data_IF_628703752886
#
_entry.id   IF_628703752886
#
_cell.length_a   1.000
_cell.length_b   1.000
_cell.length_c   1.000
_cell.angle_alpha   90.00
_cell.angle_beta   90.00
_cell.angle_gamma   90.00
#
_symmetry.space_group_name_H-M   'P 1'
#
loop_
_entity.id
_entity.type
_entity.pdbx_description
1 polymer ?
#
# COMPACT_ATOMS: atom_id res chain seq x y z
N UNK A 1 26.46 12.85 -28.36
CA UNK A 1 25.04 12.82 -28.60
C UNK A 1 24.81 12.20 -27.05
N UNK A 2 23.78 13.08 -26.21
CA UNK A 2 23.29 12.94 -25.19
C UNK A 2 22.72 11.72 -24.67
N UNK A 3 23.36 10.91 -24.01
CA UNK A 3 22.80 9.82 -23.29
C UNK A 3 21.99 10.40 -22.37
N UNK A 4 20.85 10.50 -22.45
CA UNK A 4 19.55 10.66 -21.56
C UNK A 4 19.61 9.64 -20.67
N UNK A 5 20.43 10.18 -19.31
CA UNK A 5 20.43 9.02 -18.24
C UNK A 5 18.82 9.47 -17.85
N UNK A 6 18.00 8.13 -17.92
CA UNK A 6 16.77 8.36 -17.35
C UNK A 6 16.69 7.99 -15.89
N UNK A 7 16.48 9.28 -14.96
CA UNK A 7 16.63 9.16 -13.71
C UNK A 7 14.88 9.05 -13.45
N UNK A 8 15.46 7.88 -13.28
CA UNK A 8 14.45 6.93 -12.62
C UNK A 8 15.03 6.13 -11.51
N UNK A 9 15.84 6.93 -10.53
CA UNK A 9 16.05 6.57 -9.28
C UNK A 9 15.19 7.76 -7.85
N UNK A 10 13.89 8.23 -8.76
CA UNK A 10 13.42 9.62 -7.98
C UNK A 10 11.87 9.00 -7.06
N UNK A 11 11.90 7.70 -6.97
CA UNK A 11 11.57 7.44 -5.44
C UNK A 11 12.15 6.51 -4.76
N UNK A 12 12.83 6.25 -3.88
CA UNK A 12 13.55 5.33 -3.21
C UNK A 12 12.04 5.07 -2.11
N UNK A 13 11.95 3.88 -2.17
CA UNK A 13 11.11 3.10 -1.28
C UNK A 13 11.58 2.60 -0.38
N UNK A 14 11.65 3.47 0.78
CA UNK A 14 11.79 3.44 1.80
C UNK A 14 10.80 2.45 2.64
N UNK A 15 11.50 1.18 2.27
CA UNK A 15 11.53 0.14 2.76
C UNK A 15 10.70 0.13 3.98
N UNK A 16 10.90 0.86 4.88
CA UNK A 16 10.28 1.13 6.51
C UNK A 16 9.52 2.75 5.85
N UNK A 17 8.22 2.74 6.88
CA UNK A 17 7.45 4.07 7.03
C UNK A 17 7.98 4.22 8.57
N UNK A 18 8.35 5.74 9.11
CA UNK A 18 8.64 6.00 9.87
C UNK A 18 7.67 5.66 10.74
N UNK A 19 5.98 6.10 10.64
CA UNK A 19 4.84 5.32 11.37
C UNK A 19 4.02 3.97 10.38
N UNK A 20 4.23 3.19 10.68
CA UNK A 20 3.79 2.34 10.35
C UNK A 20 1.80 1.77 10.83
N UNK A 21 2.07 2.47 11.75
CA UNK A 21 1.24 1.62 12.86
C UNK A 21 -0.06 2.47 12.16
N UNK A 22 -0.12 4.51 12.40
CA UNK A 22 -0.79 5.57 12.07
C UNK A 22 -0.97 5.00 10.66
N UNK A 23 -0.47 4.83 9.54
CA UNK A 23 -0.91 4.58 8.27
C UNK A 23 -1.68 3.49 7.89
N UNK A 24 -1.29 2.48 8.70
CA UNK A 24 -2.32 1.25 8.93
C UNK A 24 -4.25 1.68 9.59
N UNK A 25 -3.74 2.98 10.13
CA UNK A 25 -5.15 3.16 10.92
C UNK A 25 -5.93 3.90 10.12
N UNK A 26 -5.51 4.98 9.20
CA UNK A 26 -5.75 5.72 7.84
C UNK A 26 -6.39 4.39 7.31
N UNK A 27 -5.83 3.54 6.51
CA UNK A 27 -6.39 2.45 5.46
C UNK A 27 -7.68 1.66 6.31
N UNK A 28 -7.10 1.58 7.75
CA UNK A 28 -8.26 0.76 8.16
C UNK A 28 -9.40 1.97 8.11
N UNK A 29 -9.31 2.92 8.50
CA UNK A 29 -10.77 4.45 8.50
C UNK A 29 -12.11 4.50 7.56
N UNK A 30 -11.10 4.25 6.59
CA UNK A 30 -11.11 3.95 4.83
C UNK A 30 -11.78 2.74 4.43
N UNK A 31 -11.81 1.73 5.40
CA UNK A 31 -12.46 0.78 5.61
C UNK A 31 -11.79 -0.28 4.58
N UNK A 32 -10.59 -0.05 4.46
CA UNK A 32 -9.74 -0.70 3.26
C UNK A 32 -9.26 -1.94 3.78
N UNK A 33 -8.82 -1.82 4.51
CA UNK A 33 -8.41 -2.82 5.46
C UNK A 33 -9.21 -3.15 6.68
N UNK A 34 -9.68 -4.75 7.09
CA UNK A 34 -10.45 -4.82 8.51
C UNK A 34 -9.39 -4.47 9.97
N UNK A 35 -7.89 -5.58 9.65
CA UNK A 35 -7.57 -5.51 10.79
C UNK A 35 -5.98 -5.73 10.56
N UNK A 36 -5.74 -4.02 11.06
CA UNK A 36 -4.13 -3.71 10.84
C UNK A 36 -3.28 -4.44 11.24
N UNK A 37 -3.34 -5.47 12.64
CA UNK A 37 -2.43 -6.12 12.92
C UNK A 37 -2.14 -7.62 11.88
N UNK A 38 -3.66 -8.01 10.90
CA UNK A 38 -2.88 -9.04 9.99
C UNK A 38 -1.79 -8.69 9.45
N UNK A 39 -2.39 -7.50 8.51
CA UNK A 39 -1.08 -6.73 7.42
C UNK A 39 0.14 -6.43 8.18
N UNK A 40 0.14 -5.77 9.58
CA UNK A 40 1.76 -6.32 10.65
C UNK A 40 2.34 -7.28 10.66
N UNK A 41 1.96 -8.56 10.51
CA UNK A 41 2.42 -9.80 10.81
C UNK A 41 2.80 -10.41 9.52
N UNK A 42 2.16 -10.19 8.45
CA UNK A 42 2.00 -10.88 7.34
C UNK A 42 2.53 -10.27 5.88
N UNK A 43 2.28 -9.29 5.98
CA UNK A 43 2.55 -7.86 4.89
C UNK A 43 4.10 -7.45 4.97
N UNK A 44 4.64 -8.25 5.60
CA UNK A 44 6.24 -7.99 5.59
C UNK A 44 7.21 -9.07 5.04
N UNK A 45 8.58 -8.57 4.59
CA UNK A 45 9.58 -9.46 3.93
C UNK A 45 9.32 -10.64 4.57
N UNK A 46 9.72 -11.20 3.47
CA UNK A 46 9.86 -12.92 4.06
C UNK A 46 8.53 -13.86 4.22
N UNK A 47 7.46 -12.75 4.11
CA UNK A 47 6.03 -13.53 4.74
C UNK A 47 5.03 -13.51 3.52
N UNK A 48 3.83 -14.03 3.40
CA UNK A 48 3.14 -13.95 2.31
C UNK A 48 1.82 -13.54 2.91
N UNK A 49 0.89 -12.99 2.41
CA UNK A 49 -0.97 -12.55 2.29
C UNK A 49 -1.30 -13.67 2.04
N UNK A 50 -2.80 -13.94 2.44
CA UNK A 50 -3.90 -14.72 1.97
C UNK A 50 -4.10 -14.04 0.90
N UNK A 51 -4.24 -14.63 -0.60
CA UNK A 51 -4.69 -14.13 -1.90
C UNK A 51 -6.06 -13.42 -1.99
N UNK A 52 -6.77 -14.22 -0.93
CA UNK A 52 -8.24 -13.83 -0.96
C UNK A 52 -8.44 -12.31 0.22
N UNK A 53 -7.43 -11.76 0.72
CA UNK A 53 -7.55 -11.04 1.47
C UNK A 53 -6.64 -9.31 0.78
N UNK A 54 -5.47 -9.97 0.03
CA UNK A 54 -5.21 -9.43 -1.00
C UNK A 54 -5.72 -9.25 -1.92
N UNK A 55 -6.44 -9.77 -3.08
CA UNK A 55 -7.87 -9.48 -3.57
C UNK A 55 -8.76 -8.68 -3.55
N UNK A 56 -9.45 -8.64 -1.71
CA UNK A 56 -10.34 -7.65 -0.98
C UNK A 56 -9.82 -6.48 -1.01
N UNK A 57 -8.59 -5.87 -0.75
CA UNK A 57 -7.61 -5.25 -0.50
C UNK A 57 -8.15 -4.08 -2.22
N UNK A 58 -7.24 -5.12 -3.50
CA UNK A 58 -6.97 -4.89 -4.50
C UNK A 58 -8.78 -3.93 -5.04
N UNK A 59 -9.70 -4.80 -4.58
CA UNK A 59 -11.33 -4.36 -5.24
C UNK A 59 -11.49 -2.74 -4.92
N UNK A 60 -10.69 -3.02 -3.26
CA UNK A 60 -11.52 -1.65 -2.49
C UNK A 60 -10.71 -0.66 -2.78
N UNK A 61 -9.44 -0.77 -3.08
CA UNK A 61 -8.57 0.58 -3.25
C UNK A 61 -9.09 1.26 -4.77
N UNK A 62 -9.16 0.07 -5.72
CA UNK A 62 -10.05 0.06 -6.96
C UNK A 62 -11.17 0.92 -7.29
N UNK A 63 -12.24 0.64 -6.13
CA UNK A 63 -13.32 1.32 -6.05
C UNK A 63 -13.49 2.39 -5.33
N UNK A 64 -12.42 3.22 -4.48
CA UNK A 64 -12.30 4.33 -4.03
C UNK A 64 -11.35 4.97 -5.05
N UNK A 65 -10.47 4.66 -5.87
CA UNK A 65 -9.84 5.60 -6.58
C UNK A 65 -11.09 5.81 -8.12
N UNK A 66 -11.58 4.87 -8.76
CA UNK A 66 -12.90 4.75 -8.99
C UNK A 66 -14.32 6.40 -8.61
N UNK A 67 -14.54 5.92 -7.28
CA UNK A 67 -15.12 6.70 -7.12
C UNK A 67 -15.10 8.38 -6.73
N UNK A 68 -13.94 8.66 -7.16
CA UNK A 68 -13.22 9.70 -7.31
C UNK A 68 -11.96 10.13 -6.47
N UNK A 69 -10.95 10.35 -7.08
CA UNK A 69 -9.66 9.87 -6.56
C UNK A 69 -9.78 11.81 -5.96
N UNK A 70 -9.75 11.81 -4.68
CA UNK A 70 -10.00 12.64 -2.83
C UNK A 70 -10.41 13.88 -3.90
N UNK A 71 -11.66 13.75 -4.02
CA UNK A 71 -12.10 15.30 -4.45
C UNK A 71 -12.62 16.16 -3.24
#
# INVERSE_FOLDING_TARGET
MRKVYLNISIYLFKEESPDLDSELDVVQEFRIIQSPDYWKQNAVKGKNVAGEYAAILIKRVAALLMKGGIS
#
